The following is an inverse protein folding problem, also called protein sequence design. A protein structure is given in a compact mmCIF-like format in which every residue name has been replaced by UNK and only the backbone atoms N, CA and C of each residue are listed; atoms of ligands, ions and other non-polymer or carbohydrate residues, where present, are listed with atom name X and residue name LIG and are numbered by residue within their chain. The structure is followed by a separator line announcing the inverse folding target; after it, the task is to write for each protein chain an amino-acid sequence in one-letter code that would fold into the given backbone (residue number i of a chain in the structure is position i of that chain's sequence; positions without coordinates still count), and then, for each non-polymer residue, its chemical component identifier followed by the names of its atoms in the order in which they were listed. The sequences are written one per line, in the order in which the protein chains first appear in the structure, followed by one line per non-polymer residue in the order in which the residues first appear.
data_IF_494983036400
#
_entry.id   IF_494983036400
#
_cell.length_a   1.000
_cell.length_b   1.000
_cell.length_c   1.000
_cell.angle_alpha   90.00
_cell.angle_beta   90.00
_cell.angle_gamma   90.00
#
_symmetry.space_group_name_H-M   'P 1'
#
loop_
_entity.id
_entity.type
_entity.pdbx_description
1 polymer ?
#
# COMPACT_ATOMS: atom_id res chain seq x y z
N UNK A 1 -37.57 1.65 4.44
CA UNK A 1 -38.04 1.84 3.50
C UNK A 1 -37.73 1.95 1.86
N UNK A 2 -38.22 1.22 1.06
CA UNK A 2 -37.51 0.80 0.00
C UNK A 2 -37.40 2.22 -0.90
N UNK A 3 -36.21 2.26 -1.65
CA UNK A 3 -35.54 2.90 -2.20
C UNK A 3 -36.52 3.17 -4.00
N UNK A 4 -36.76 4.63 -4.72
CA UNK A 4 -37.40 4.66 -5.27
C UNK A 4 -37.22 4.24 -6.69
N UNK A 5 -35.93 3.89 -6.75
CA UNK A 5 -35.23 3.03 -7.75
C UNK A 5 -35.74 1.81 -7.60
N UNK A 6 -35.83 1.19 -6.74
CA UNK A 6 -35.66 -0.31 -6.50
C UNK A 6 -37.45 -0.51 -6.33
N UNK A 7 -37.92 0.27 -6.22
CA UNK A 7 -39.26 0.37 -6.27
C UNK A 7 -39.96 0.06 -7.92
N UNK A 8 -39.02 1.06 -9.00
CA UNK A 8 -39.50 1.14 -10.39
C UNK A 8 -38.55 -0.06 -10.80
N UNK A 9 -37.86 -0.47 -10.39
CA UNK A 9 -36.80 -1.92 -11.36
C UNK A 9 -37.99 -3.28 -10.75
N UNK A 10 -38.71 -2.92 -9.03
CA UNK A 10 -39.44 -4.18 -9.08
C UNK A 10 -40.90 -4.38 -9.78
N UNK A 11 -41.49 -3.01 -9.77
CA UNK A 11 -42.66 -2.81 -10.77
C UNK A 11 -42.46 -3.14 -12.07
N UNK A 12 -41.06 -2.94 -12.70
CA UNK A 12 -41.01 -3.40 -14.54
C UNK A 12 -40.61 -4.26 -14.55
N UNK A 13 -40.00 -5.27 -13.67
CA UNK A 13 -39.07 -6.28 -13.70
C UNK A 13 -39.62 -7.51 -14.78
N UNK A 14 -41.30 -7.18 -15.10
CA UNK A 14 -41.84 -8.07 -16.07
C UNK A 14 -41.85 -7.28 -17.55
N UNK A 15 -41.52 -6.26 -17.69
CA UNK A 15 -41.14 -5.56 -18.68
C UNK A 15 -39.72 -5.97 -19.41
N UNK A 16 -38.57 -6.14 -18.59
CA UNK A 16 -37.46 -6.41 -18.79
C UNK A 16 -37.02 -7.35 -19.28
N UNK A 17 -37.88 -8.44 -18.39
CA UNK A 17 -37.29 -10.02 -18.56
C UNK A 17 -37.98 -10.54 -19.79
N UNK A 18 -39.25 -10.03 -20.63
CA UNK A 18 -39.77 -10.31 -21.84
C UNK A 18 -39.93 -9.29 -23.38
N UNK A 19 -39.09 -8.18 -23.57
CA UNK A 19 -38.69 -7.71 -24.37
C UNK A 19 -37.81 -7.86 -25.11
N UNK A 20 -37.63 -8.80 -26.21
CA UNK A 20 -36.45 -8.75 -27.19
C UNK A 20 -36.46 -7.69 -27.96
N UNK A 21 -35.71 -6.90 -28.27
CA UNK A 21 -35.65 -5.27 -29.16
C UNK A 21 -36.20 -5.72 -30.72
N UNK A 22 -36.70 -5.24 -30.86
CA UNK A 22 -37.86 -5.25 -32.58
C UNK A 22 -36.14 -5.30 -33.54
N UNK A 23 -36.71 -6.68 -34.53
CA UNK A 23 -36.02 -6.87 -35.72
C UNK A 23 -35.37 -5.94 -36.46
N UNK A 24 -33.45 -6.21 -36.24
CA UNK A 24 -33.01 -4.71 -36.86
C UNK A 24 -32.54 -3.61 -35.97
N UNK A 25 -32.95 -3.76 -34.61
CA UNK A 25 -31.86 -2.61 -33.87
C UNK A 25 -30.60 -2.70 -33.57
N UNK A 26 -29.46 -3.73 -33.66
CA UNK A 26 -28.65 -3.87 -33.77
C UNK A 26 -28.07 -3.10 -34.81
N UNK A 27 -28.27 -3.14 -36.05
CA UNK A 27 -27.80 -2.60 -37.26
C UNK A 27 -28.36 -1.24 -37.22
N UNK A 28 -29.62 -0.54 -36.81
CA UNK A 28 -29.50 0.74 -36.33
C UNK A 28 -28.46 1.31 -35.01
N UNK A 29 -28.36 0.56 -34.37
CA UNK A 29 -27.37 1.02 -33.32
C UNK A 29 -26.34 1.17 -33.96
N UNK A 30 -25.59 -0.02 -34.95
CA UNK A 30 -23.96 0.30 -35.60
C UNK A 30 -23.76 1.22 -36.30
N UNK A 31 -25.62 1.46 -37.11
CA UNK A 31 -25.23 2.69 -37.84
C UNK A 31 -25.10 4.05 -37.28
N UNK A 32 -25.72 4.20 -36.20
CA UNK A 32 -25.44 5.75 -35.66
C UNK A 32 -24.28 5.45 -35.03
N UNK A 33 -23.96 4.72 -34.89
CA UNK A 33 -21.99 4.09 -34.03
C UNK A 33 -21.10 5.02 -34.85
N UNK A 34 -21.24 4.38 -36.25
CA UNK A 34 -20.57 4.86 -37.39
C UNK A 34 -21.01 6.36 -38.32
N UNK A 35 -22.05 6.45 -37.88
CA UNK A 35 -22.74 7.88 -38.45
C UNK A 35 -21.86 9.04 -37.38
N UNK A 36 -21.64 9.02 -35.78
CA UNK A 36 -21.02 9.25 -34.65
C UNK A 36 -19.63 9.96 -34.67
N UNK A 37 -18.73 8.57 -35.31
CA UNK A 37 -17.09 8.62 -36.29
C UNK A 37 -17.14 9.54 -37.25
N UNK A 38 -18.27 10.19 -38.06
CA UNK A 38 -17.62 10.66 -39.23
C UNK A 38 -18.29 12.18 -38.92
N UNK A 39 -19.04 12.65 -37.88
CA UNK A 39 -18.88 14.02 -37.97
C UNK A 39 -18.54 14.91 -37.08
N UNK A 40 -17.07 14.92 -37.30
CA UNK A 40 -15.79 15.70 -36.78
C UNK A 40 -16.01 16.98 -37.82
N UNK A 41 -17.54 17.62 -37.90
CA UNK A 41 -17.62 18.96 -38.95
C UNK A 41 -16.37 19.56 -38.48
N UNK A 42 -15.49 20.03 -39.55
CA UNK A 42 -14.59 20.73 -39.32
C UNK A 42 -15.20 22.67 -39.51
N UNK A 43 -14.70 23.51 -38.35
CA UNK A 43 -14.93 24.83 -38.42
C UNK A 43 -13.73 25.31 -38.10
N UNK A 44 -13.55 26.13 -39.08
CA UNK A 44 -12.85 27.55 -39.59
C UNK A 44 -11.36 27.42 -39.26
N UNK A 45 -10.67 28.38 -39.94
CA UNK A 45 -9.10 28.37 -40.75
C UNK A 45 -8.36 29.28 -39.71
N UNK A 46 -7.52 28.94 -38.85
CA UNK A 46 -6.28 30.06 -38.62
C UNK A 46 -4.79 29.62 -37.74
N UNK A 47 -4.04 29.46 -38.41
CA UNK A 47 -2.95 30.10 -37.88
C UNK A 47 -2.13 28.13 -37.21
N UNK A 48 -1.32 28.20 -38.02
CA UNK A 48 -0.55 26.81 -37.63
C UNK A 48 1.31 27.16 -37.05
N UNK A 49 1.63 27.00 -35.86
CA UNK A 49 3.02 27.28 -35.62
C UNK A 49 2.96 26.59 -34.26
N UNK A 50 2.58 25.35 -34.06
CA UNK A 50 3.21 24.73 -33.27
C UNK A 50 3.92 22.55 -34.01
N UNK A 51 4.78 23.06 -34.18
CA UNK A 51 5.26 21.62 -34.96
C UNK A 51 5.44 19.93 -33.58
N UNK A 52 5.44 19.14 -34.53
CA UNK A 52 5.28 17.75 -33.65
C UNK A 52 6.31 17.67 -32.51
N UNK A 53 7.04 18.74 -31.74
CA UNK A 53 7.66 18.07 -30.92
C UNK A 53 7.16 18.70 -29.50
N UNK A 54 5.79 19.09 -29.28
CA UNK A 54 5.05 19.05 -28.39
C UNK A 54 4.28 17.60 -27.56
N UNK A 55 4.41 16.82 -28.79
CA UNK A 55 3.83 15.49 -28.14
C UNK A 55 4.87 14.51 -27.77
N UNK A 56 6.10 14.45 -27.62
CA UNK A 56 7.49 14.16 -27.01
C UNK A 56 7.30 14.58 -25.59
N UNK A 57 7.20 16.14 -25.87
CA UNK A 57 7.21 16.70 -24.03
C UNK A 57 6.26 16.11 -23.46
N UNK A 58 4.93 16.16 -23.91
CA UNK A 58 3.64 15.14 -23.24
C UNK A 58 3.71 13.56 -22.18
N UNK A 59 4.56 13.26 -23.81
CA UNK A 59 4.81 11.60 -22.99
C UNK A 59 6.35 11.41 -22.19
N UNK A 60 7.33 12.65 -22.38
CA UNK A 60 8.25 12.50 -21.41
C UNK A 60 7.57 13.16 -20.10
N UNK A 61 6.76 14.09 -19.89
CA UNK A 61 6.03 14.48 -18.71
C UNK A 61 5.60 13.51 -17.92
N UNK A 62 4.75 12.34 -19.07
CA UNK A 62 3.90 11.55 -18.20
C UNK A 62 4.97 10.48 -17.94
N UNK A 63 5.87 10.08 -18.63
CA UNK A 63 7.01 9.18 -18.62
C UNK A 63 7.96 9.54 -17.09
N UNK A 64 7.90 10.31 -16.96
CA UNK A 64 8.88 11.21 -15.42
C UNK A 64 7.75 11.43 -14.63
N UNK A 65 6.74 11.12 -15.18
CA UNK A 65 5.32 11.77 -13.95
C UNK A 65 5.32 10.43 -13.27
N UNK A 66 4.98 9.83 -13.72
CA UNK A 66 5.00 8.32 -13.89
C UNK A 66 6.03 6.92 -13.44
N UNK A 67 7.34 7.63 -14.04
CA UNK A 67 8.56 7.45 -13.53
C UNK A 67 8.99 7.67 -11.92
N UNK A 68 8.67 9.11 -11.86
CA UNK A 68 8.89 9.44 -10.33
C UNK A 68 7.65 9.26 -9.50
N UNK A 69 6.50 8.80 -9.68
CA UNK A 69 5.65 8.28 -9.05
C UNK A 69 5.72 6.70 -8.15
N UNK A 70 6.77 6.36 -9.64
CA UNK A 70 7.19 4.14 -9.30
C UNK A 70 8.26 4.51 -8.62
N UNK A 71 9.28 5.71 -8.81
CA UNK A 71 10.94 6.13 -7.99
C UNK A 71 10.05 6.48 -6.64
N UNK A 72 9.47 7.04 -6.29
CA UNK A 72 8.73 7.83 -5.01
C UNK A 72 8.33 6.96 -4.10
N UNK A 73 7.08 6.12 -4.76
CA UNK A 73 6.70 4.80 -4.12
C UNK A 73 7.52 3.23 -4.22
N UNK A 74 8.77 4.05 -4.24
CA UNK A 74 9.82 2.74 -4.18
C UNK A 74 9.89 1.59 -3.09
N UNK A 75 8.86 0.73 -2.90
CA UNK A 75 9.00 -0.19 -1.89
C UNK A 75 10.40 -0.81 -1.01
N UNK A 76 11.47 -0.33 -1.92
CA UNK A 76 12.89 -0.86 -1.95
C UNK A 76 13.89 0.48 -1.16
N UNK A 77 13.42 1.63 -0.63
CA UNK A 77 13.58 2.69 -0.17
C UNK A 77 13.73 2.89 0.94
N UNK A 78 14.46 1.93 2.20
CA UNK A 78 14.40 1.90 3.55
C UNK A 78 15.26 3.33 3.61
N UNK A 79 14.51 4.51 4.37
CA UNK A 79 14.84 5.15 5.73
C UNK A 79 16.07 6.33 5.16
N UNK A 80 15.67 7.54 4.31
CA UNK A 80 16.49 8.39 4.01
C UNK A 80 15.32 9.92 3.79
N UNK A 81 13.95 10.05 3.55
CA UNK A 81 13.57 11.59 3.66
C UNK A 81 12.43 11.46 4.77
N UNK A 82 12.33 10.40 5.26
CA UNK A 82 11.55 10.69 6.58
C UNK A 82 12.25 12.05 7.86
N UNK A 83 13.41 11.93 8.13
CA UNK A 83 13.99 12.93 8.81
C UNK A 83 13.85 14.40 8.75
N UNK A 84 13.86 15.03 7.62
CA UNK A 84 13.99 16.79 7.14
C UNK A 84 12.85 17.45 6.27
N UNK A 85 11.62 16.66 6.08
CA UNK A 85 10.76 17.85 5.98
C UNK A 85 9.16 17.01 6.64
N UNK A 86 9.56 18.36 7.40
CA UNK A 86 8.49 18.86 8.48
C UNK A 86 6.88 19.05 8.04
N UNK A 87 6.25 17.80 7.69
CA UNK A 87 5.03 17.48 7.57
C UNK A 87 4.58 16.72 8.85
N UNK A 88 4.69 17.51 9.62
CA UNK A 88 3.65 16.72 11.26
C UNK A 88 2.39 17.09 10.51
N UNK A 89 2.11 15.76 9.72
CA UNK A 89 0.78 14.86 9.98
C UNK A 89 0.74 14.85 11.35
N UNK A 90 -0.34 15.30 11.93
CA UNK A 90 -0.97 15.36 13.27
C UNK A 90 -1.55 14.31 13.20
N UNK A 91 -0.88 12.97 12.78
CA UNK A 91 -1.47 11.70 13.27
C UNK A 91 -1.34 11.42 14.02
N UNK A 92 -3.07 11.35 15.26
CA UNK A 92 -3.28 10.68 16.47
C UNK A 92 -2.23 9.64 16.43
N UNK A 93 -1.38 9.68 17.66
CA UNK A 93 -0.37 8.81 18.12
C UNK A 93 -0.63 8.33 19.66
N UNK A 94 0.07 7.55 19.77
CA UNK A 94 0.21 7.13 21.62
C UNK A 94 0.66 8.58 22.34
N UNK A 95 1.90 8.95 21.47
CA UNK A 95 2.59 10.18 22.21
C UNK A 95 1.46 11.69 22.57
N UNK A 96 0.37 11.83 21.94
CA UNK A 96 -1.08 12.66 21.68
C UNK A 96 -1.87 12.15 22.72
N UNK A 97 -1.90 11.01 23.46
CA UNK A 97 -3.01 10.69 24.48
C UNK A 97 -2.31 10.79 25.89
N UNK A 98 -1.19 10.74 25.99
CA UNK A 98 -0.68 10.89 27.57
C UNK A 98 0.60 11.29 27.59
N UNK A 99 1.55 11.82 28.15
CA UNK A 99 2.98 11.57 28.52
C UNK A 99 3.84 10.44 28.53
N UNK A 100 3.35 9.65 29.48
CA UNK A 100 3.78 8.10 29.71
C UNK A 100 3.36 7.41 28.33
N UNK A 101 2.34 7.39 27.18
CA UNK A 101 2.19 6.68 26.54
C UNK A 101 3.38 7.10 25.39
N UNK A 102 3.64 8.38 25.36
CA UNK A 102 4.74 9.13 24.49
C UNK A 102 5.88 8.55 24.95
N UNK A 103 6.60 8.32 26.13
CA UNK A 103 7.72 7.48 27.03
C UNK A 103 7.46 6.02 26.31
N UNK A 104 6.60 5.38 26.49
CA UNK A 104 6.49 3.89 25.81
C UNK A 104 6.69 4.02 24.46
N UNK A 105 6.25 4.83 23.95
CA UNK A 105 5.93 4.55 22.25
C UNK A 105 7.89 4.73 21.54
N UNK A 106 8.58 5.63 22.79
CA UNK A 106 10.23 6.01 22.38
C UNK A 106 10.60 5.11 23.06
N UNK A 107 10.55 4.25 23.99
CA UNK A 107 11.37 2.97 23.68
C UNK A 107 10.77 1.67 23.18
N UNK A 108 9.62 1.96 22.66
CA UNK A 108 9.49 0.92 21.76
C UNK A 108 10.63 1.22 20.35
N UNK A 109 10.16 2.31 19.50
CA UNK A 109 10.66 2.97 18.98
C UNK A 109 12.29 2.68 18.87
N UNK A 110 13.14 2.89 20.01
CA UNK A 110 13.95 2.32 20.17
C UNK A 110 14.52 1.11 20.22
N UNK A 111 13.88 0.03 20.67
CA UNK A 111 13.78 -1.06 20.71
C UNK A 111 13.94 -2.19 19.33
N UNK A 112 13.16 -1.32 19.08
CA UNK A 112 12.48 -1.77 17.29
C UNK A 112 13.77 -1.94 16.26
N UNK A 113 14.50 -0.87 16.70
CA UNK A 113 15.86 0.08 15.70
C UNK A 113 16.37 -1.42 16.27
N UNK A 114 16.98 -1.33 17.46
CA UNK A 114 18.04 -1.90 18.27
C UNK A 114 17.72 -3.70 17.24
N UNK A 115 16.87 -3.88 17.31
CA UNK A 115 16.23 -5.62 16.78
C UNK A 115 16.01 -5.42 15.27
N UNK A 116 16.18 -4.86 14.63
CA UNK A 116 16.57 -4.02 12.78
C UNK A 116 17.95 -4.22 13.01
N UNK A 117 19.12 -3.80 13.62
CA UNK A 117 20.14 -3.53 13.21
C UNK A 117 20.64 -4.84 13.50
N UNK A 118 19.86 -6.03 14.64
CA UNK A 118 20.36 -7.51 14.59
C UNK A 118 19.90 -8.11 13.04
N UNK A 119 18.78 -8.01 12.37
CA UNK A 119 18.65 -8.31 11.46
C UNK A 119 19.61 -7.89 9.93
N UNK A 120 20.72 -6.75 9.97
CA UNK A 120 21.24 -6.29 9.10
C UNK A 120 22.29 -7.45 8.24
N UNK A 121 22.80 -8.31 9.22
CA UNK A 121 24.06 -9.18 8.55
C UNK A 121 23.04 -10.17 7.10
N UNK A 122 21.89 -10.08 7.71
CA UNK A 122 21.21 -11.62 7.23
C UNK A 122 20.52 -11.07 5.41
N UNK A 123 20.54 -9.62 5.44
CA UNK A 123 20.18 -8.91 4.43
C UNK A 123 21.00 -9.46 2.88
N UNK A 124 22.52 -10.00 3.35
CA UNK A 124 23.16 -10.58 1.89
C UNK A 124 23.12 -12.06 2.32
N UNK A 125 23.43 -12.64 3.39
CA UNK A 125 23.16 -13.73 3.79
C UNK A 125 21.88 -14.98 3.24
N UNK A 126 20.79 -14.21 4.06
CA UNK A 126 19.82 -15.05 3.35
C UNK A 126 18.61 -13.45 2.87
N UNK A 127 18.97 -13.52 1.98
CA UNK A 127 18.06 -12.43 1.35
C UNK A 127 16.28 -12.35 1.06
N UNK A 128 15.98 -13.32 0.07
CA UNK A 128 14.46 -14.34 0.12
C UNK A 128 14.29 -14.32 1.62
N UNK A 129 14.57 -14.87 2.91
CA UNK A 129 14.06 -14.18 4.06
C UNK A 129 13.90 -13.23 4.66
N UNK A 130 15.21 -12.66 4.79
CA UNK A 130 15.06 -10.85 5.35
C UNK A 130 13.90 -10.40 4.70
N UNK A 131 13.57 -10.62 3.55
CA UNK A 131 12.66 -9.76 2.68
C UNK A 131 11.10 -10.20 2.74
N UNK A 132 11.08 -11.43 3.19
CA UNK A 132 9.72 -12.12 3.95
C UNK A 132 9.70 -11.31 4.73
N UNK A 133 10.70 -11.38 5.92
CA UNK A 133 10.21 -10.69 7.06
C UNK A 133 9.79 -9.14 6.95
N UNK A 134 11.11 -8.19 6.02
CA UNK A 134 10.70 -7.13 6.07
C UNK A 134 8.88 -6.77 5.50
N UNK A 135 8.37 -7.27 4.53
CA UNK A 135 7.61 -7.61 4.03
C UNK A 135 6.23 -7.66 5.40
N UNK A 136 6.55 -8.21 5.97
CA UNK A 136 5.54 -8.81 6.88
C UNK A 136 5.61 -7.60 8.58
N UNK A 137 6.99 -7.06 8.43
CA UNK A 137 7.32 -6.18 9.05
C UNK A 137 6.50 -4.52 8.85
N UNK A 138 6.30 -4.42 7.58
CA UNK A 138 5.62 -3.36 6.97
C UNK A 138 4.27 -3.71 7.12
N UNK A 139 3.69 -4.82 6.94
CA UNK A 139 2.31 -5.35 7.20
C UNK A 139 2.24 -4.91 8.83
N UNK A 140 2.76 -5.14 9.50
CA UNK A 140 2.08 -5.14 10.89
C UNK A 140 2.47 -3.04 11.09
N UNK A 141 3.30 -2.44 10.57
CA UNK A 141 3.57 -0.83 10.71
C UNK A 141 2.16 -0.38 9.86
N UNK A 142 1.70 -0.90 8.46
CA UNK A 142 0.48 -0.18 7.97
C UNK A 142 -0.66 -0.36 9.08
N UNK A 143 -0.63 -1.49 9.78
CA UNK A 143 -1.88 -1.84 10.71
C UNK A 143 -1.92 -0.82 11.70
N UNK A 144 -0.77 -0.41 12.52
CA UNK A 144 -0.13 0.38 13.60
C UNK A 144 -0.76 1.61 13.09
N UNK A 145 -0.48 2.13 11.47
CA UNK A 145 -1.10 3.51 11.13
C UNK A 145 -1.85 3.54 11.08
N UNK A 146 -2.99 2.28 10.89
CA UNK A 146 -4.62 1.98 10.41
C UNK A 146 -4.99 2.53 12.17
N UNK A 147 -4.84 1.88 13.07
CA UNK A 147 -5.23 2.27 14.57
C UNK A 147 -4.89 3.91 14.95
N UNK A 148 -3.40 4.09 14.71
CA UNK A 148 -3.50 5.56 15.10
C UNK A 148 -4.95 6.79 14.42
N UNK A 149 -5.18 5.80 13.34
CA UNK A 149 -6.42 6.78 12.62
C UNK A 149 -7.15 6.93 13.73
N UNK A 150 -8.01 5.28 14.04
CA UNK A 150 -9.08 5.25 14.68
C UNK A 150 -9.05 5.79 16.38
N UNK A 151 -7.95 5.73 16.79
CA UNK A 151 -7.84 6.98 18.07
C UNK A 151 -7.92 7.92 18.07
N UNK A 152 -8.50 8.80 17.00
CA UNK A 152 -9.19 10.23 16.49
C UNK A 152 -10.55 9.99 17.27
N UNK A 153 -11.42 8.77 17.24
CA UNK A 153 -12.49 9.19 16.89
C UNK A 153 -13.55 8.60 18.19
N UNK A 154 -12.72 7.69 19.16
CA UNK A 154 -13.99 6.80 19.95
C UNK A 154 -13.60 7.19 21.21
N UNK A 155 -14.56 6.72 21.80
CA UNK A 155 -14.36 6.44 23.43
C UNK A 155 -14.01 5.62 24.22
N UNK A 156 -13.91 4.39 23.08
CA UNK A 156 -12.94 2.75 23.61
C UNK A 156 -11.15 3.71 23.02
N UNK A 157 -10.96 4.22 23.30
CA UNK A 157 -9.15 4.83 23.34
C UNK A 157 -8.10 3.67 24.09
N UNK A 158 -8.97 2.80 25.06
CA UNK A 158 -7.73 2.01 25.71
C UNK A 158 -7.54 0.90 24.93
N UNK A 159 -8.77 0.10 24.02
CA UNK A 159 -8.54 -1.18 23.33
C UNK A 159 -7.54 -0.72 22.10
N UNK A 160 -8.01 0.38 21.34
CA UNK A 160 -6.85 1.04 20.29
C UNK A 160 -5.65 1.12 20.90
N UNK A 161 -5.40 1.73 21.97
CA UNK A 161 -3.83 1.68 22.77
C UNK A 161 -3.41 0.22 22.99
N UNK A 162 -4.20 -0.62 23.44
CA UNK A 162 -3.67 -1.77 23.69
C UNK A 162 -3.46 -2.75 22.10
N UNK A 163 -4.47 -2.36 21.27
CA UNK A 163 -4.03 -3.07 19.74
C UNK A 163 -2.57 -2.17 19.73
N UNK A 164 -2.06 -1.10 19.84
CA UNK A 164 -0.84 -0.48 19.14
C UNK A 164 0.26 -0.91 19.97
N UNK A 165 0.42 -0.88 21.24
CA UNK A 165 1.13 -1.92 22.13
C UNK A 165 1.27 -3.11 21.77
N UNK A 166 0.43 -3.66 21.13
CA UNK A 166 -0.05 -5.31 20.55
C UNK A 166 0.75 -5.63 19.54
N UNK A 167 0.74 -4.45 18.48
CA UNK A 167 1.27 -4.05 17.39
C UNK A 167 2.81 -4.07 17.22
N UNK A 168 3.41 -3.54 18.46
CA UNK A 168 4.77 -3.76 18.84
C UNK A 168 5.37 -4.60 19.07
N UNK A 169 4.53 -5.54 19.81
CA UNK A 169 4.93 -6.57 20.66
C UNK A 169 5.18 -7.32 19.45
N UNK A 170 4.22 -8.13 18.53
CA UNK A 170 4.12 -8.84 17.35
C UNK A 170 5.59 -8.32 16.32
N UNK A 171 5.97 -7.10 16.05
CA UNK A 171 7.50 -6.27 15.42
C UNK A 171 7.96 -6.96 16.15
N UNK A 172 8.52 -7.38 17.14
CA UNK A 172 9.56 -7.28 18.21
C UNK A 172 9.71 -8.92 18.42
N UNK A 173 8.58 -10.05 18.39
CA UNK A 173 7.91 -11.10 18.32
C UNK A 173 8.85 -11.89 17.30
N UNK A 174 8.56 -10.99 15.84
CA UNK A 174 8.82 -11.66 14.74
C UNK A 174 10.41 -11.64 14.28
N UNK A 175 11.00 -10.76 14.91
CA UNK A 175 12.31 -10.21 14.48
C UNK A 175 13.33 -11.08 15.66
N UNK A 176 12.73 -11.37 16.75
CA UNK A 176 13.14 -12.17 18.16
C UNK A 176 13.38 -13.50 17.62
N UNK A 177 11.85 -14.26 17.12
CA UNK A 177 11.71 -15.29 16.42
C UNK A 177 12.65 -15.90 15.21
N UNK A 178 13.08 -15.10 14.05
CA UNK A 178 13.75 -14.87 13.42
C UNK A 178 15.66 -15.18 13.64
N UNK A 179 15.60 -14.46 14.67
CA UNK A 179 17.26 -13.98 15.46
C UNK A 179 17.57 -15.49 16.15
N UNK A 180 16.68 -16.46 16.66
CA UNK A 180 16.64 -17.55 17.30
C UNK A 180 16.90 -18.87 16.47
N UNK A 181 15.71 -18.81 15.30
CA UNK A 181 15.95 -19.90 14.29
C UNK A 181 17.48 -20.02 13.65
N UNK A 182 17.93 -18.73 13.49
CA UNK A 182 19.17 -18.53 13.03
C UNK A 182 20.31 -18.92 14.21
N UNK A 183 20.51 -18.72 15.24
CA UNK A 183 21.53 -19.14 15.87
C UNK A 183 21.23 -20.89 16.19
N UNK A 184 19.84 -20.85 16.54
CA UNK A 184 20.14 -22.87 16.63
C UNK A 184 20.51 -22.81 15.62
N UNK A 185 20.37 -22.62 14.07
CA UNK A 185 20.63 -23.48 13.01
C UNK A 185 22.39 -22.82 12.61
N UNK A 186 22.70 -22.42 13.57
CA UNK A 186 24.44 -22.07 13.76
C UNK A 186 25.17 -23.11 14.62
N UNK A 187 24.76 -23.07 15.74
CA UNK A 187 24.44 -24.10 16.66
C UNK A 187 24.56 -25.66 15.96
N UNK A 188 23.88 -26.04 15.74
CA UNK A 188 24.00 -27.43 15.38
C UNK A 188 24.76 -27.27 14.14
N UNK A 189 25.18 -26.20 13.02
CA UNK A 189 25.79 -26.44 12.30
C UNK A 189 27.58 -26.94 12.41
N UNK A 190 27.55 -26.14 14.07
CA UNK A 190 29.29 -26.04 13.92
C UNK A 190 29.32 -27.91 15.28
N UNK A 191 28.33 -28.23 15.25
CA UNK A 191 28.43 -29.36 16.53
C UNK A 191 28.63 -30.38 14.91
N UNK A 192 28.27 -30.43 14.13
CA UNK A 192 28.50 -31.59 12.97
C UNK A 192 29.77 -31.59 12.69
N UNK A 193 29.93 -30.24 12.47
CA UNK A 193 31.41 -30.05 11.71
C UNK A 193 32.39 -30.52 12.77
N UNK A 194 32.37 -30.38 14.20
CA UNK A 194 33.87 -30.61 14.94
C UNK A 194 33.57 -32.32 15.11
N UNK A 195 32.32 -33.21 15.34
CA UNK A 195 32.24 -34.52 15.86
C UNK A 195 32.64 -34.91 14.23
N UNK A 196 32.53 -34.61 12.92
CA UNK A 196 33.34 -35.51 11.35
C UNK A 196 34.83 -34.79 11.90
N UNK A 197 35.48 -33.72 12.38
CA UNK A 197 37.05 -33.99 12.36
C UNK A 197 37.68 -34.10 13.82
N UNK A 198 36.96 -34.62 14.56
CA UNK A 198 37.67 -35.85 15.29
C UNK A 198 37.62 -37.30 15.18
N UNK A 199 36.69 -37.61 13.91
CA UNK A 199 36.64 -38.66 13.13
C UNK A 199 37.91 -39.30 12.65
#
# INVERSE_FOLDING_TARGET
MADPLEKLFRDQRAEFDQAEPPAGHLERFERRLKEDQHDQRKHGPGGNFFTPLSRIAAVLLIGFMLGYLYYANDPMGLNKAAQEQGIAQASLDLSTVSPELAEAKTFFDRMLREKMADLSPYKEKDSLMYKEIVDQLKGLEKDYNELSRDLAGNQTSEQVINAMIQNYRLRLDLIEHILNLKSQGEELKNTYEDENMES
#
